data_IF_338552629490
#
_entry.id   IF_338552629490
#
_cell.length_a   1.000
_cell.length_b   1.000
_cell.length_c   1.000
_cell.angle_alpha   90.00
_cell.angle_beta   90.00
_cell.angle_gamma   90.00
#
_symmetry.space_group_name_H-M   'P 1'
#
loop_
_entity.id
_entity.type
_entity.pdbx_description
1 polymer ?
#
# COMPACT_ATOMS: atom_id res chain seq x y z
N UNK A 1 8.48 30.35 8.25
CA UNK A 1 8.08 28.59 8.13
C UNK A 1 9.25 28.21 8.37
N UNK A 2 9.57 27.26 9.63
CA UNK A 2 11.15 26.66 10.04
C UNK A 2 11.28 25.61 8.68
N UNK A 3 12.97 25.35 8.34
CA UNK A 3 12.78 24.70 6.92
C UNK A 3 12.62 23.10 7.84
N UNK A 4 12.90 22.66 8.84
CA UNK A 4 12.18 21.24 9.53
C UNK A 4 11.21 20.92 9.17
N UNK A 5 9.74 22.08 9.29
CA UNK A 5 8.57 21.76 9.05
C UNK A 5 8.39 21.15 7.47
N UNK A 6 9.19 22.08 6.69
CA UNK A 6 8.91 21.43 5.06
C UNK A 6 9.38 19.96 4.99
N UNK A 7 10.55 19.76 5.32
CA UNK A 7 11.04 18.54 4.87
C UNK A 7 10.52 17.29 5.64
N UNK A 8 9.92 17.32 7.17
CA UNK A 8 9.04 16.43 7.74
C UNK A 8 7.48 16.40 6.90
N UNK A 9 7.09 17.19 6.12
CA UNK A 9 5.90 17.35 5.24
C UNK A 9 6.08 16.93 3.86
N UNK A 10 6.95 17.09 3.41
CA UNK A 10 7.00 16.21 2.22
C UNK A 10 7.49 14.93 2.06
N UNK A 11 8.22 14.40 3.45
CA UNK A 11 9.28 12.82 3.20
C UNK A 11 7.54 12.18 3.69
N UNK A 12 6.63 13.03 4.52
CA UNK A 12 5.40 12.48 4.72
C UNK A 12 4.09 12.13 3.27
N UNK A 13 4.16 13.25 2.97
CA UNK A 13 3.37 13.45 1.64
C UNK A 13 4.29 12.52 0.24
N UNK A 14 5.61 12.04 0.39
CA UNK A 14 6.35 11.21 -0.32
C UNK A 14 6.06 9.71 -0.13
N UNK A 15 5.91 9.83 1.56
CA UNK A 15 6.03 8.19 1.42
C UNK A 15 4.08 7.89 1.34
N UNK A 16 3.11 8.56 2.00
CA UNK A 16 1.85 7.98 0.58
C UNK A 16 1.91 7.61 -0.45
N UNK A 17 2.55 8.70 -1.37
CA UNK A 17 2.21 9.19 -2.25
C UNK A 17 3.19 8.08 -2.84
N UNK A 18 3.98 7.31 -2.58
CA UNK A 18 4.95 5.98 -2.70
C UNK A 18 3.76 5.06 -3.36
N UNK A 19 4.35 4.26 -5.21
CA UNK A 19 3.47 3.27 -5.69
C UNK A 19 2.81 2.26 -4.43
N UNK A 20 3.70 2.10 -4.04
CA UNK A 20 3.76 0.75 -3.42
C UNK A 20 2.93 0.81 -1.84
N UNK A 21 2.82 1.99 -0.97
CA UNK A 21 1.98 2.60 0.06
C UNK A 21 0.81 2.74 -0.61
N UNK A 22 1.02 3.47 -1.31
CA UNK A 22 -0.53 3.62 -2.20
C UNK A 22 -1.34 2.29 -2.89
N UNK A 23 -0.55 1.30 -3.51
CA UNK A 23 -0.57 0.10 -3.98
C UNK A 23 -1.49 -0.98 -2.59
N UNK A 24 -1.02 -0.84 -1.42
CA UNK A 24 -1.42 -1.41 0.09
C UNK A 24 -2.57 -0.44 0.28
N UNK A 25 -2.83 1.01 0.07
CA UNK A 25 -4.11 1.93 1.15
C UNK A 25 -4.66 1.61 0.22
N UNK A 26 -5.43 1.79 -0.77
CA UNK A 26 -6.06 1.49 -1.83
C UNK A 26 -7.02 0.69 -2.21
N UNK A 27 -6.76 -0.55 -1.74
CA UNK A 27 -8.30 -1.65 -1.79
C UNK A 27 -8.88 -1.25 -0.47
N UNK A 28 -8.18 -1.13 0.73
CA UNK A 28 -9.18 -1.04 1.79
C UNK A 28 -9.98 0.46 1.55
N UNK A 29 -9.08 2.02 1.21
CA UNK A 29 -10.26 2.88 0.85
C UNK A 29 -11.35 2.33 0.00
N UNK A 30 -11.60 1.33 -1.35
CA UNK A 30 -12.05 1.68 -2.21
C UNK A 30 -13.70 0.71 -1.54
N UNK A 31 -12.96 -0.26 -1.08
CA UNK A 31 -14.02 -1.50 -0.52
C UNK A 31 -14.45 -0.34 0.90
N UNK A 32 -13.96 0.23 1.68
CA UNK A 32 -14.60 0.71 2.69
C UNK A 32 -15.42 1.88 2.46
N UNK A 33 -14.96 2.80 1.01
CA UNK A 33 -16.10 3.59 0.12
C UNK A 33 -17.14 2.98 0.06
N UNK A 34 -17.18 1.84 -0.78
CA UNK A 34 -18.41 1.28 -1.38
C UNK A 34 -18.98 0.56 -0.34
N UNK A 35 -18.70 -0.25 0.78
CA UNK A 35 -19.45 -1.07 1.31
C UNK A 35 -19.19 -0.48 3.31
N UNK A 36 -19.36 0.64 3.12
CA UNK A 36 -19.06 1.49 4.64
C UNK A 36 -19.15 0.85 5.88
N UNK A 37 -18.17 -0.63 5.73
CA UNK A 37 -17.62 -1.90 6.44
C UNK A 37 -16.54 -2.18 6.31
N UNK A 38 -16.13 -1.29 7.93
CA UNK A 38 -14.28 -1.55 8.03
C UNK A 38 -14.25 -3.14 8.11
N UNK A 39 -14.60 -3.46 9.08
CA UNK A 39 -14.67 -4.79 8.77
C UNK A 39 -14.10 -6.09 7.41
N UNK A 40 -15.47 -5.57 6.50
CA UNK A 40 -15.09 -6.06 5.01
C UNK A 40 -13.77 -5.53 4.22
N UNK A 41 -13.84 -4.35 4.68
CA UNK A 41 -12.60 -3.35 4.04
C UNK A 41 -11.17 -4.28 4.51
N UNK A 42 -11.07 -4.49 5.73
CA UNK A 42 -9.98 -4.67 6.23
C UNK A 42 -9.56 -6.25 5.92
N UNK A 43 -10.68 -7.02 5.52
CA UNK A 43 -10.78 -8.99 4.83
C UNK A 43 -9.87 -8.31 3.44
N UNK A 44 -9.93 -7.34 2.89
CA UNK A 44 -9.78 -6.94 1.21
C UNK A 44 -8.49 -6.79 1.12
N UNK A 45 -8.11 -5.74 2.34
CA UNK A 45 -6.80 -5.37 2.41
C UNK A 45 -5.51 -6.46 3.08
N UNK A 46 -6.25 -7.42 3.49
CA UNK A 46 -5.44 -8.22 4.27
C UNK A 46 -5.22 -9.47 2.98
N UNK A 47 -6.41 -9.80 2.13
CA UNK A 47 -6.31 -10.67 1.07
C UNK A 47 -5.19 -9.46 -0.19
N UNK A 48 -5.05 -8.59 -0.06
CA UNK A 48 -4.44 -7.89 -1.43
C UNK A 48 -2.62 -7.94 -0.98
N UNK A 49 -2.85 -7.91 0.57
CA UNK A 49 -1.36 -7.58 0.97
C UNK A 49 -0.51 -9.32 0.80
N UNK A 50 -1.25 -10.28 1.01
CA UNK A 50 -0.55 -11.86 0.82
C UNK A 50 -0.66 -12.01 -0.53
N UNK A 51 -1.36 -11.32 -1.27
CA UNK A 51 -1.39 -12.01 -3.11
C UNK A 51 -0.44 -11.09 -3.39
N UNK A 52 0.12 -9.65 -3.60
CA UNK A 52 1.43 -8.66 -3.64
C UNK A 52 2.76 -9.94 -2.94
N UNK A 53 2.61 -10.20 -1.71
CA UNK A 53 3.97 -10.97 -0.92
C UNK A 53 4.38 -11.79 -1.87
N UNK A 54 3.02 -13.30 -2.31
CA UNK A 54 3.12 -13.95 -3.26
C UNK A 54 4.10 -13.42 -5.00
N UNK A 55 3.02 -12.94 -5.16
CA UNK A 55 3.04 -11.61 -6.60
C UNK A 55 5.18 -11.74 -6.69
N UNK A 56 5.71 -11.09 -5.11
CA UNK A 56 6.88 -10.25 -5.31
C UNK A 56 7.81 -11.35 -5.02
N UNK A 57 7.74 -12.72 -4.24
CA UNK A 57 8.51 -14.37 -4.20
C UNK A 57 8.26 -15.05 -5.36
N UNK A 58 6.92 -15.25 -6.11
CA UNK A 58 7.04 -15.42 -7.76
C UNK A 58 7.71 -14.69 -8.38
N UNK A 59 8.29 -13.22 -8.32
CA UNK A 59 9.06 -13.09 -9.07
C UNK A 59 10.41 -12.94 -9.11
N UNK A 60 10.84 -12.98 -7.53
CA UNK A 60 12.21 -12.93 -7.49
C UNK A 60 12.93 -14.17 -7.57
N UNK A 61 11.73 -15.45 -7.38
CA UNK A 61 12.63 -17.15 -8.00
C UNK A 61 11.98 -16.86 -9.33
N UNK A 62 11.64 -16.34 -9.77
CA UNK A 62 11.45 -16.38 -11.48
C UNK A 62 12.68 -15.89 -11.78
N UNK A 63 12.71 -14.52 -11.55
CA UNK A 63 14.60 -14.11 -12.03
C UNK A 63 15.73 -14.73 -11.46
N UNK A 64 15.40 -16.12 -10.40
CA UNK A 64 16.82 -16.37 -10.03
C UNK A 64 16.92 -17.22 -10.67
N UNK A 65 16.02 -18.18 -11.49
CA UNK A 65 16.08 -19.41 -12.79
C UNK A 65 16.84 -18.96 -14.05
N UNK A 66 16.93 -17.51 -14.61
CA UNK A 66 17.44 -16.69 -15.70
C UNK A 66 18.78 -16.45 -15.22
#
# INVERSE_FOLDING_TARGET
>A
MNKTIKFFFAEFFSSIFNPVVFLLLMPFLIVYRQTASIEYALKWQLFTSIFLMIGITFLLFGLHKK
#
